data_IF_382847327607
#
_entry.id   IF_382847327607
#
_cell.length_a   1.000
_cell.length_b   1.000
_cell.length_c   1.000
_cell.angle_alpha   90.00
_cell.angle_beta   90.00
_cell.angle_gamma   90.00
#
_symmetry.space_group_name_H-M   'P 1'
#
loop_
_entity.id
_entity.type
_entity.pdbx_description
1 polymer ?
#
# COMPACT_ATOMS: atom_id res chain seq x y z
N UNK A 1 21.45 -22.42 -39.20
CA UNK A 1 22.31 -23.82 -39.02
C UNK A 1 21.74 -25.02 -39.74
N UNK A 2 22.04 -26.00 -40.80
CA UNK A 2 21.20 -26.89 -41.16
C UNK A 2 21.11 -27.97 -40.22
N UNK A 3 19.67 -28.84 -40.41
CA UNK A 3 19.45 -29.76 -39.23
C UNK A 3 20.22 -31.11 -39.14
N UNK A 4 21.40 -31.35 -40.36
CA UNK A 4 21.96 -32.39 -40.27
C UNK A 4 23.07 -31.93 -39.20
N UNK A 5 23.69 -30.89 -39.21
CA UNK A 5 24.80 -30.12 -38.86
C UNK A 5 24.31 -30.07 -36.82
N UNK A 6 23.43 -29.99 -36.52
CA UNK A 6 22.73 -29.79 -35.31
C UNK A 6 22.88 -31.41 -34.75
N UNK A 7 22.41 -32.60 -35.78
CA UNK A 7 22.65 -33.89 -35.50
C UNK A 7 24.03 -34.31 -35.03
N UNK A 8 24.90 -34.03 -35.93
CA UNK A 8 26.63 -34.51 -35.75
C UNK A 8 27.01 -34.04 -34.50
N UNK A 9 26.37 -32.60 -34.09
CA UNK A 9 26.83 -32.33 -32.92
C UNK A 9 26.77 -32.76 -31.44
N UNK A 10 25.08 -33.21 -31.86
CA UNK A 10 24.17 -33.46 -30.41
C UNK A 10 24.24 -34.87 -30.40
N UNK A 11 24.70 -35.32 -31.15
CA UNK A 11 25.01 -37.14 -31.32
C UNK A 11 25.86 -37.49 -30.46
N UNK A 12 26.73 -36.55 -29.62
CA UNK A 12 27.57 -36.97 -28.79
C UNK A 12 27.41 -36.51 -27.44
N UNK A 13 26.58 -35.78 -27.15
CA UNK A 13 25.75 -35.08 -25.98
C UNK A 13 25.08 -36.49 -25.05
N UNK A 14 25.21 -36.08 -23.74
CA UNK A 14 24.58 -37.25 -22.99
C UNK A 14 23.27 -36.94 -22.87
N UNK A 15 22.69 -37.68 -22.24
CA UNK A 15 21.06 -37.77 -22.49
C UNK A 15 20.29 -36.96 -21.08
N UNK A 16 21.57 -36.56 -20.00
CA UNK A 16 21.31 -35.88 -19.29
C UNK A 16 21.22 -34.13 -20.00
N UNK A 17 22.24 -33.62 -20.76
CA UNK A 17 22.68 -32.47 -21.65
C UNK A 17 21.35 -32.07 -22.68
N UNK A 18 20.49 -33.22 -23.14
CA UNK A 18 20.11 -33.56 -24.20
C UNK A 18 18.48 -33.00 -23.48
N UNK A 19 17.85 -33.46 -22.51
CA UNK A 19 17.34 -33.03 -21.52
C UNK A 19 17.16 -32.04 -21.02
N UNK A 20 18.37 -31.53 -20.69
CA UNK A 20 18.60 -30.23 -20.08
C UNK A 20 18.40 -29.00 -20.94
N UNK A 21 18.47 -29.44 -22.41
CA UNK A 21 18.73 -28.43 -23.43
C UNK A 21 17.02 -28.06 -23.90
N UNK A 22 16.58 -29.57 -23.82
CA UNK A 22 14.54 -29.06 -24.11
C UNK A 22 13.81 -28.97 -22.96
N UNK A 23 14.23 -28.81 -21.94
CA UNK A 23 13.74 -28.23 -20.30
C UNK A 23 14.03 -26.73 -20.05
N UNK A 24 15.13 -26.64 -19.36
CA UNK A 24 15.56 -25.58 -18.41
C UNK A 24 16.38 -24.77 -19.63
N UNK A 25 16.18 -24.89 -20.85
CA UNK A 25 17.45 -24.14 -21.36
C UNK A 25 16.98 -23.51 -22.95
N UNK A 26 15.39 -24.48 -22.75
CA UNK A 26 14.84 -24.60 -24.31
C UNK A 26 15.11 -22.83 -25.17
N UNK A 27 14.52 -22.21 -24.37
CA UNK A 27 14.12 -20.91 -25.12
C UNK A 27 15.60 -20.07 -25.41
N UNK A 28 16.96 -21.09 -25.02
CA UNK A 28 18.85 -20.38 -26.07
C UNK A 28 18.63 -21.31 -27.23
N UNK A 29 17.84 -21.99 -27.66
CA UNK A 29 18.27 -22.75 -28.40
C UNK A 29 17.25 -22.53 -29.47
N UNK A 30 17.84 -22.74 -30.99
CA UNK A 30 17.39 -22.99 -32.17
C UNK A 30 16.02 -23.81 -32.31
N UNK A 31 14.84 -23.44 -32.99
CA UNK A 31 14.01 -24.87 -32.74
C UNK A 31 14.41 -26.24 -33.13
N UNK A 32 14.62 -25.90 -34.56
CA UNK A 32 15.37 -26.72 -35.32
C UNK A 32 16.53 -27.74 -33.94
N UNK A 33 17.21 -27.10 -33.30
CA UNK A 33 18.32 -27.51 -32.42
C UNK A 33 17.52 -28.60 -31.46
N UNK A 34 15.61 -28.07 -31.14
CA UNK A 34 15.39 -29.07 -30.13
C UNK A 34 14.47 -30.18 -30.84
N UNK A 35 14.33 -30.15 -32.06
CA UNK A 35 13.88 -30.96 -32.34
C UNK A 35 14.34 -32.59 -32.44
N UNK A 36 16.02 -32.05 -33.10
CA UNK A 36 17.06 -32.92 -33.27
C UNK A 36 17.47 -33.86 -32.00
N UNK A 37 17.41 -32.55 -30.72
CA UNK A 37 17.59 -33.29 -29.61
C UNK A 37 17.03 -34.14 -28.79
N UNK A 38 15.76 -33.82 -29.44
CA UNK A 38 14.49 -34.74 -29.20
C UNK A 38 14.14 -36.22 -29.88
N UNK A 39 14.57 -35.85 -30.89
CA UNK A 39 14.64 -37.51 -31.90
C UNK A 39 16.14 -38.18 -31.47
N UNK A 40 17.09 -37.71 -31.56
CA UNK A 40 17.93 -38.32 -30.56
C UNK A 40 18.01 -38.93 -29.12
N UNK A 41 16.80 -38.49 -28.28
CA UNK A 41 16.34 -39.05 -27.12
C UNK A 41 15.75 -40.04 -27.68
N UNK A 42 14.75 -39.92 -28.22
CA UNK A 42 13.75 -40.88 -28.43
C UNK A 42 14.67 -42.28 -28.92
N UNK A 43 15.22 -41.58 -30.46
CA UNK A 43 16.53 -42.95 -31.28
C UNK A 43 16.61 -43.88 -29.47
N UNK A 44 17.43 -43.16 -28.55
CA UNK A 44 18.15 -43.57 -27.24
C UNK A 44 17.23 -44.34 -26.49
N UNK A 45 16.13 -44.64 -26.42
CA UNK A 45 14.74 -45.16 -25.67
C UNK A 45 14.38 -44.18 -24.17
N UNK A 46 14.79 -42.83 -24.62
CA UNK A 46 14.79 -42.17 -23.04
C UNK A 46 13.45 -41.91 -23.28
N UNK A 47 12.33 -42.00 -22.40
CA UNK A 47 11.06 -41.42 -22.30
C UNK A 47 11.05 -40.16 -21.88
N UNK A 48 11.17 -39.23 -22.82
CA UNK A 48 11.08 -37.44 -22.52
C UNK A 48 9.82 -37.01 -22.90
N UNK A 49 8.79 -37.19 -23.01
CA UNK A 49 7.79 -37.43 -22.71
C UNK A 49 6.99 -37.57 -21.43
N UNK A 50 7.40 -38.22 -21.33
CA UNK A 50 6.91 -38.74 -19.45
C UNK A 50 7.63 -37.55 -18.84
N UNK A 51 9.03 -37.27 -19.13
CA UNK A 51 10.33 -36.24 -18.36
C UNK A 51 9.56 -34.75 -18.45
N UNK A 52 9.23 -34.42 -19.76
CA UNK A 52 8.44 -33.41 -20.04
C UNK A 52 6.95 -32.61 -19.51
N UNK A 53 6.98 -33.88 -19.41
CA UNK A 53 5.45 -33.82 -18.66
C UNK A 53 5.50 -34.06 -17.12
N UNK A 54 6.25 -34.61 -16.29
CA UNK A 54 6.22 -34.02 -14.94
C UNK A 54 7.04 -33.11 -14.55
N UNK A 55 8.13 -32.48 -15.70
CA UNK A 55 8.76 -31.32 -15.26
C UNK A 55 7.73 -29.94 -15.82
N UNK A 56 6.52 -29.98 -16.88
CA UNK A 56 5.26 -29.53 -16.19
C UNK A 56 4.78 -29.32 -15.60
N UNK A 57 4.31 -30.37 -14.97
CA UNK A 57 3.52 -30.88 -13.47
C UNK A 57 4.35 -30.28 -12.09
N UNK A 58 5.81 -30.08 -12.45
CA UNK A 58 6.73 -30.21 -11.51
C UNK A 58 7.04 -28.68 -11.09
N UNK A 59 6.99 -28.23 -12.58
CA UNK A 59 7.40 -26.59 -12.33
C UNK A 59 5.94 -26.02 -11.32
N UNK A 60 6.40 -25.58 -10.29
CA UNK A 60 5.09 -24.48 -9.44
C UNK A 60 4.85 -23.57 -10.61
N UNK A 61 3.96 -23.45 -10.51
CA UNK A 61 3.12 -22.67 -11.41
C UNK A 61 3.54 -21.37 -10.28
N UNK A 62 4.67 -20.71 -10.45
CA UNK A 62 4.73 -19.27 -9.95
C UNK A 62 3.86 -18.32 -10.63
N UNK A 63 2.80 -18.15 -10.09
CA UNK A 63 1.85 -16.91 -10.08
C UNK A 63 2.95 -16.24 -9.82
N UNK A 64 3.47 -15.90 -10.72
CA UNK A 64 4.93 -14.38 -10.85
C UNK A 64 3.31 -13.21 -10.18
N UNK A 65 3.35 -12.94 -8.57
CA UNK A 65 3.01 -11.54 -8.13
C UNK A 65 2.45 -10.38 -9.25
N UNK A 66 1.32 -9.81 -9.56
CA UNK A 66 1.12 -8.84 -10.13
C UNK A 66 2.17 -7.87 -9.38
N UNK A 67 2.30 -7.65 -8.04
CA UNK A 67 3.59 -6.86 -7.55
C UNK A 67 5.18 -6.96 -8.19
N UNK A 68 5.19 -8.58 -8.38
CA UNK A 68 6.34 -8.86 -8.85
C UNK A 68 6.52 -7.94 -10.78
N UNK A 69 5.72 -8.68 -11.06
CA UNK A 69 5.52 -8.03 -12.33
C UNK A 69 5.93 -6.45 -12.80
N UNK A 70 4.52 -6.01 -11.99
CA UNK A 70 4.73 -4.57 -12.03
C UNK A 70 5.92 -3.78 -11.41
N UNK A 71 6.92 -4.28 -10.56
CA UNK A 71 8.42 -3.90 -10.13
C UNK A 71 9.38 -4.18 -11.54
N UNK A 72 9.22 -5.32 -11.72
CA UNK A 72 9.81 -5.96 -13.12
C UNK A 72 9.80 -4.64 -14.17
N UNK A 73 8.39 -4.38 -14.47
CA UNK A 73 8.51 -3.39 -15.47
C UNK A 73 8.81 -1.98 -15.14
N UNK A 74 8.69 -1.42 -13.84
CA UNK A 74 8.98 -0.23 -13.35
C UNK A 74 10.56 -0.21 -13.36
N UNK A 75 11.00 -1.23 -13.59
CA UNK A 75 12.56 -1.32 -13.03
C UNK A 75 13.19 -1.46 -14.74
N UNK A 76 12.68 -1.40 -15.77
CA UNK A 76 12.83 -1.61 -16.84
C UNK A 76 12.94 -0.42 -17.68
N UNK A 77 11.86 0.64 -17.24
CA UNK A 77 11.85 2.09 -17.34
C UNK A 77 12.71 3.23 -17.07
N UNK A 78 13.39 4.31 -17.97
CA UNK A 78 14.23 4.93 -17.80
C UNK A 78 13.76 5.83 -16.34
N UNK A 79 14.69 6.22 -15.46
CA UNK A 79 14.47 7.36 -14.18
C UNK A 79 13.52 8.23 -14.82
N UNK A 80 13.08 8.58 -15.49
CA UNK A 80 12.50 9.97 -15.92
C UNK A 80 11.23 9.24 -15.99
N UNK A 81 11.04 8.47 -16.77
CA UNK A 81 9.56 7.62 -17.10
C UNK A 81 9.22 6.74 -15.64
N UNK A 82 10.16 6.00 -14.81
CA UNK A 82 9.76 5.83 -13.70
C UNK A 82 8.87 7.12 -12.91
N UNK A 83 9.35 7.93 -12.65
CA UNK A 83 8.46 9.08 -11.66
C UNK A 83 7.16 9.49 -12.78
N UNK A 84 7.23 9.58 -14.00
CA UNK A 84 6.24 9.93 -15.07
C UNK A 84 4.96 8.59 -14.40
N UNK A 85 5.49 7.47 -14.72
CA UNK A 85 5.09 6.11 -14.21
C UNK A 85 4.25 6.26 -12.67
N UNK A 86 5.15 6.55 -12.07
CA UNK A 86 4.46 6.47 -10.39
C UNK A 86 3.71 7.89 -10.12
N UNK A 87 4.17 9.02 -11.15
CA UNK A 87 3.18 9.91 -10.75
C UNK A 87 1.69 10.23 -11.34
N UNK A 88 1.54 9.00 -13.04
CA UNK A 88 0.36 8.80 -12.80
C UNK A 88 -0.47 8.10 -12.34
N UNK A 89 0.13 7.05 -11.90
CA UNK A 89 -0.75 6.23 -11.32
C UNK A 89 -0.72 6.86 -9.83
N UNK A 90 0.02 7.62 -9.01
CA UNK A 90 -0.53 8.17 -7.71
C UNK A 90 -2.01 9.01 -8.01
N UNK A 91 -1.84 9.89 -9.17
CA UNK A 91 -2.98 10.42 -9.47
C UNK A 91 -4.15 9.76 -9.96
N UNK A 92 -4.10 8.73 -10.50
CA UNK A 92 -5.23 7.87 -10.64
C UNK A 92 -5.68 7.34 -9.45
N UNK A 93 -4.78 6.38 -8.49
CA UNK A 93 -5.13 6.09 -7.20
C UNK A 93 -5.84 7.38 -6.22
N UNK A 94 -5.07 8.37 -6.19
CA UNK A 94 -5.94 9.70 -5.69
C UNK A 94 -7.11 9.71 -5.94
N UNK A 95 -7.68 9.61 -7.24
CA UNK A 95 -9.01 10.13 -8.30
C UNK A 95 -9.91 8.95 -7.67
N UNK A 96 -9.37 7.98 -7.52
CA UNK A 96 -10.17 6.31 -7.66
C UNK A 96 -10.07 5.74 -6.06
N UNK A 97 -9.46 5.92 -5.21
CA UNK A 97 -9.28 5.19 -3.64
C UNK A 97 -10.19 4.65 -3.30
N UNK A 98 -10.94 5.47 -3.12
CA UNK A 98 -12.66 4.39 -2.80
C UNK A 98 -13.19 3.28 -3.23
N UNK A 99 -13.22 3.80 -5.14
CA UNK A 99 -13.43 2.49 -5.70
C UNK A 99 -12.50 1.80 -5.38
N UNK A 100 -11.41 1.77 -5.32
CA UNK A 100 -10.35 0.62 -5.46
C UNK A 100 -10.26 -0.22 -4.01
N UNK A 101 -10.38 0.41 -2.94
CA UNK A 101 -10.51 0.05 -1.56
C UNK A 101 -11.68 -1.16 -1.39
N UNK A 102 -12.66 -0.48 -1.92
CA UNK A 102 -14.11 -1.11 -1.93
C UNK A 102 -13.87 -2.33 -2.56
N UNK A 103 -13.71 -2.28 -3.94
CA UNK A 103 -13.13 -3.46 -4.54
C UNK A 103 -12.52 -4.57 -4.18
N UNK A 104 -11.20 -4.13 -3.38
CA UNK A 104 -10.28 -4.86 -2.85
C UNK A 104 -10.88 -5.76 -1.69
N UNK A 105 -11.85 -4.81 -0.72
CA UNK A 105 -12.74 -5.49 0.11
C UNK A 105 -14.03 -6.06 -0.64
N UNK A 106 -14.83 -6.03 -1.38
CA UNK A 106 -15.85 -6.37 -2.26
C UNK A 106 -15.95 -7.53 -1.45
N UNK A 107 -14.74 -8.74 -2.35
CA UNK A 107 -15.09 -10.31 -2.04
C UNK A 107 -15.10 -10.96 -0.75
N UNK A 108 -13.93 -10.12 0.27
CA UNK A 108 -13.68 -10.27 1.40
C UNK A 108 -14.64 -10.87 2.04
N UNK A 109 -14.51 -12.02 3.17
CA UNK A 109 -15.29 -12.62 4.18
C UNK A 109 -15.46 -11.94 4.88
N UNK A 110 -16.08 -11.93 6.16
CA UNK A 110 -15.96 -11.15 7.48
C UNK A 110 -15.09 -11.33 8.27
N UNK A 111 -14.49 -12.92 8.30
CA UNK A 111 -12.94 -12.71 8.75
C UNK A 111 -11.99 -11.97 8.44
N UNK A 112 -11.79 -12.45 6.66
CA UNK A 112 -10.48 -11.65 6.16
C UNK A 112 -10.69 -10.40 6.09
N UNK A 113 -12.09 -9.65 6.17
CA UNK A 113 -11.90 -7.96 6.19
C UNK A 113 -11.36 -7.24 7.31
N UNK A 114 -11.94 -8.10 8.75
CA UNK A 114 -11.52 -8.03 10.11
C UNK A 114 -9.65 -8.35 10.14
N UNK A 115 -9.06 -9.33 9.56
CA UNK A 115 -7.67 -9.69 9.51
C UNK A 115 -6.93 -8.82 8.68
N UNK A 116 -7.43 -8.37 7.48
CA UNK A 116 -7.03 -7.13 6.48
C UNK A 116 -6.81 -5.98 7.48
N UNK A 117 -8.22 -5.78 7.96
CA UNK A 117 -8.39 -4.35 8.81
C UNK A 117 -7.18 -4.33 10.29
N UNK A 118 -7.27 -5.46 10.54
CA UNK A 118 -6.00 -5.76 11.67
C UNK A 118 -4.72 -5.70 11.52
N UNK A 119 -4.60 -5.87 10.34
CA UNK A 119 -2.99 -5.69 9.69
C UNK A 119 -2.16 -4.46 9.38
N UNK A 120 -3.56 -3.22 8.82
CA UNK A 120 -3.64 -1.92 8.88
C UNK A 120 -3.32 -1.60 10.46
N UNK A 121 -3.91 -1.91 10.88
CA UNK A 121 -4.17 -1.14 12.41
C UNK A 121 -2.64 -1.56 13.28
N UNK A 122 -2.22 -2.86 13.29
CA UNK A 122 -0.48 -3.55 13.30
C UNK A 122 0.28 -2.86 12.97
N UNK A 123 0.49 -2.39 11.27
CA UNK A 123 1.46 -1.50 10.53
C UNK A 123 1.59 -0.42 10.77
N UNK A 124 0.38 0.71 10.95
CA UNK A 124 0.25 2.24 11.85
C UNK A 124 0.83 1.74 13.22
N UNK A 125 0.58 0.93 14.25
CA UNK A 125 0.95 1.05 15.28
C UNK A 125 2.23 0.78 15.32
N UNK A 126 3.55 0.09 14.59
CA UNK A 126 4.48 -0.60 14.19
C UNK A 126 5.42 0.72 13.76
N UNK A 127 4.80 1.53 12.56
CA UNK A 127 5.55 2.68 11.68
C UNK A 127 5.20 3.79 13.16
N UNK A 128 4.04 3.94 13.54
CA UNK A 128 3.99 5.57 14.40
C UNK A 128 3.45 6.54 13.57
N UNK A 129 3.08 5.90 12.23
CA UNK A 129 2.37 6.86 11.08
C UNK A 129 1.47 5.93 10.08
N UNK A 130 0.39 6.62 9.20
CA UNK A 130 0.36 6.44 8.03
C UNK A 130 1.15 6.38 6.57
N UNK A 131 1.21 4.98 6.18
CA UNK A 131 1.76 5.19 4.67
C UNK A 131 1.19 5.91 3.58
N UNK A 132 1.93 6.23 2.38
CA UNK A 132 1.39 7.11 1.42
C UNK A 132 -0.19 6.83 0.82
N UNK A 133 -0.35 7.25 0.01
CA UNK A 133 -1.90 7.14 -0.41
C UNK A 133 -1.54 5.64 -1.23
N UNK A 134 -0.81 5.12 -1.64
CA UNK A 134 -0.92 4.08 -2.59
C UNK A 134 -0.44 2.65 -1.58
N UNK A 135 -0.34 3.18 -0.39
CA UNK A 135 -0.04 1.90 0.85
C UNK A 135 -1.07 1.42 1.37
N UNK A 136 -1.21 0.25 1.63
CA UNK A 136 -2.17 -0.63 2.54
C UNK A 136 -2.48 -0.17 3.46
N UNK A 137 -1.85 0.53 4.00
CA UNK A 137 -1.44 1.44 5.41
C UNK A 137 -1.76 2.57 5.63
N UNK A 138 -2.01 3.26 3.83
CA UNK A 138 -2.59 4.60 3.78
C UNK A 138 -4.09 5.01 5.18
N UNK A 139 -3.46 6.68 5.39
CA UNK A 139 -5.02 6.91 6.19
C UNK A 139 -6.35 6.50 5.54
N UNK A 140 -6.43 6.80 4.38
CA UNK A 140 -7.29 6.76 3.74
C UNK A 140 -8.02 4.69 3.19
N UNK A 141 -7.29 4.49 3.20
CA UNK A 141 -7.39 2.93 3.42
C UNK A 141 -7.77 2.20 4.56
N UNK A 142 -7.27 2.89 5.56
CA UNK A 142 -8.03 2.69 7.22
C UNK A 142 -9.19 3.51 7.30
N UNK A 143 -9.74 4.68 6.75
CA UNK A 143 -11.25 5.00 6.75
C UNK A 143 -12.06 4.23 6.06
N UNK A 144 -11.57 4.24 5.07
CA UNK A 144 -13.00 3.03 4.12
C UNK A 144 -12.80 1.90 4.59
N UNK A 145 -11.94 1.14 4.95
CA UNK A 145 -12.10 -0.07 5.26
C UNK A 145 -12.78 0.07 7.09
N UNK A 146 -12.71 1.05 7.58
CA UNK A 146 -13.03 0.91 8.97
C UNK A 146 -14.73 1.22 8.75
N UNK A 147 -15.42 2.06 7.84
CA UNK A 147 -16.09 2.41 6.92
C UNK A 147 -17.24 0.91 6.62
N UNK A 148 -16.39 0.33 5.84
CA UNK A 148 -17.05 -1.15 5.10
C UNK A 148 -17.55 -2.46 6.47
N UNK A 149 -16.70 -1.84 7.44
CA UNK A 149 -16.82 -3.19 8.64
C UNK A 149 -18.19 -2.06 9.62
N UNK A 150 -18.36 -0.88 9.85
CA UNK A 150 -19.23 -0.07 10.06
C UNK A 150 -20.85 -0.38 9.15
N UNK A 151 -20.61 -0.44 8.06
CA UNK A 151 -21.67 -0.68 7.17
C UNK A 151 -22.61 -2.24 7.37
N UNK A 152 -21.28 -3.38 7.12
CA UNK A 152 -21.46 -4.87 7.20
C UNK A 152 -21.94 -4.30 9.00
N UNK A 153 -21.74 -3.63 9.99
CA UNK A 153 -22.41 -4.26 11.34
C UNK A 153 -21.46 -5.12 12.24
N UNK A 154 -20.04 -5.39 11.31
CA UNK A 154 -18.81 -6.46 12.06
C UNK A 154 -18.34 -5.99 13.77
N UNK A 155 -18.95 -6.71 14.28
CA UNK A 155 -18.26 -6.86 16.14
C UNK A 155 -16.62 -7.30 16.02
N UNK A 156 -15.85 -6.16 16.41
CA UNK A 156 -14.75 -5.93 16.76
C UNK A 156 -14.48 -6.81 17.55
N UNK A 157 -13.31 -7.41 18.38
CA UNK A 157 -12.85 -8.01 19.45
C UNK A 157 -12.24 -6.43 19.99
N UNK A 158 -12.59 -7.31 21.54
CA UNK A 158 -12.28 -6.01 21.94
C UNK A 158 -10.21 -5.04 22.29
N UNK A 159 -9.49 -6.46 21.76
CA UNK A 159 -8.85 -6.61 21.30
C UNK A 159 -8.07 -5.17 20.12
N UNK A 160 -8.81 -5.72 19.17
CA UNK A 160 -8.78 -4.70 18.10
C UNK A 160 -9.56 -3.08 18.27
N UNK A 161 -10.36 -3.18 18.47
CA UNK A 161 -10.83 -1.87 19.57
C UNK A 161 -9.77 -0.75 19.96
N UNK A 162 -8.80 -1.34 21.01
CA UNK A 162 -7.17 -1.15 21.49
C UNK A 162 -6.53 -0.32 19.68
N UNK A 163 -6.33 -1.31 19.21
CA UNK A 163 -5.69 -0.60 18.32
C UNK A 163 -6.01 0.37 17.90
N UNK A 164 -7.52 0.48 17.22
CA UNK A 164 -8.35 1.15 16.72
C UNK A 164 -8.23 2.98 17.30
N UNK A 165 -8.77 2.71 19.15
CA UNK A 165 -8.36 4.03 19.29
C UNK A 165 -6.76 4.54 19.69
N UNK A 166 -6.05 3.81 19.01
CA UNK A 166 -4.80 4.05 19.13
C UNK A 166 -4.31 4.84 17.86
N UNK A 167 -4.80 4.07 16.68
CA UNK A 167 -4.39 4.59 15.46
C UNK A 167 -5.20 5.85 14.96
N UNK A 168 -6.48 6.05 15.68
CA UNK A 168 -7.51 7.08 15.59
C UNK A 168 -6.68 8.34 16.18
N UNK A 169 -6.12 8.10 17.10
CA UNK A 169 -5.13 8.70 18.17
C UNK A 169 -3.80 9.42 17.46
N UNK A 170 -3.33 8.81 16.32
CA UNK A 170 -2.36 9.26 15.45
C UNK A 170 -3.19 10.04 13.81
N UNK A 171 -3.89 9.37 13.65
CA UNK A 171 -4.80 10.17 12.41
C UNK A 171 -5.51 11.36 12.65
N UNK A 172 -5.18 11.79 14.27
CA UNK A 172 -5.85 12.89 14.65
C UNK A 172 -4.59 14.00 15.43
N UNK A 173 -3.52 13.21 14.81
CA UNK A 173 -2.37 13.88 15.41
C UNK A 173 -2.23 15.29 14.95
N UNK A 174 -2.32 15.36 13.31
CA UNK A 174 -2.43 16.76 12.69
C UNK A 174 -3.45 17.69 13.09
N UNK A 175 -4.50 17.46 13.01
CA UNK A 175 -5.63 18.21 14.02
C UNK A 175 -4.88 18.98 15.37
N UNK A 176 -4.83 18.26 15.97
CA UNK A 176 -4.56 18.12 17.42
C UNK A 176 -3.49 19.45 17.32
N UNK A 177 -2.12 19.15 16.73
CA UNK A 177 -1.25 20.35 16.18
C UNK A 177 -1.67 21.38 15.65
N UNK A 178 -2.36 21.18 14.81
CA UNK A 178 -3.31 22.52 14.31
C UNK A 178 -4.04 23.30 15.07
N UNK A 179 -4.85 22.90 16.08
CA UNK A 179 -5.71 23.69 17.20
C UNK A 179 -4.56 23.78 18.38
N UNK A 180 -3.27 23.22 18.76
CA UNK A 180 -2.54 23.47 19.52
C UNK A 180 -2.17 24.87 19.16
N UNK A 181 -1.47 24.82 17.79
CA UNK A 181 -0.97 25.90 17.12
C UNK A 181 -2.10 27.40 17.38
N UNK A 182 -3.20 27.04 16.71
CA UNK A 182 -4.40 28.21 17.03
C UNK A 182 -4.43 28.46 18.51
N UNK A 183 -4.23 27.82 19.77
CA UNK A 183 -4.43 28.25 20.79
C UNK A 183 -3.08 28.91 21.10
N UNK A 184 -1.61 28.31 20.53
CA UNK A 184 -0.90 29.30 21.13
C UNK A 184 -0.96 30.56 20.58
N UNK A 185 -0.98 30.77 19.06
CA UNK A 185 -1.02 31.99 18.15
C UNK A 185 -2.20 33.14 19.36
N UNK A 186 -3.22 32.79 19.73
CA UNK A 186 -4.70 33.24 20.28
C UNK A 186 -4.10 33.49 21.85
N UNK A 187 -3.08 33.21 21.86
CA UNK A 187 -1.97 33.53 23.61
C UNK A 187 -1.41 34.54 23.26
N UNK A 188 -0.99 34.29 21.83
CA UNK A 188 0.69 35.11 21.77
C UNK A 188 -0.29 36.59 21.51
N UNK A 189 -0.66 36.70 20.77
CA UNK A 189 -1.82 37.90 20.12
C UNK A 189 -2.67 38.48 21.81
N UNK A 190 -3.17 37.88 22.37
CA UNK A 190 -3.60 38.31 23.84
C UNK A 190 -1.83 39.03 24.41
N UNK A 191 -1.67 38.23 24.43
CA UNK A 191 -0.47 38.76 25.88
C UNK A 191 0.04 40.13 24.92
N UNK A 192 0.73 39.99 23.84
CA UNK A 192 0.98 41.27 23.24
C UNK A 192 0.19 42.56 23.02
N UNK A 193 -1.54 42.18 22.71
CA UNK A 193 -2.67 42.96 22.76
C UNK A 193 -2.48 43.87 23.92
N UNK A 194 -2.75 43.26 25.11
CA UNK A 194 -2.43 43.36 26.52
C UNK A 194 -1.69 44.22 26.92
N UNK A 195 -0.27 43.90 26.71
CA UNK A 195 0.76 44.65 26.82
C UNK A 195 1.01 45.84 26.35
N UNK A 196 1.08 46.11 24.98
CA UNK A 196 0.84 47.10 23.92
C UNK A 196 -0.69 48.12 25.06
N UNK A 197 -1.56 47.39 24.74
CA UNK A 197 -2.57 48.27 25.02
C UNK A 197 -2.45 49.33 26.87
N UNK A 198 -2.02 48.73 27.85
CA UNK A 198 -1.47 49.35 28.95
C UNK A 198 -0.50 49.93 29.06
N UNK A 199 0.52 49.63 27.99
CA UNK A 199 1.61 50.85 27.71
C UNK A 199 1.51 51.86 27.21
N UNK A 200 0.40 51.66 26.07
CA UNK A 200 0.52 53.15 25.33
C UNK A 200 -0.85 53.99 25.05
N UNK A 201 -1.77 53.52 26.01
CA UNK A 201 -3.43 53.93 26.39
C UNK A 201 -3.92 52.91 25.47
N UNK A 202 -3.54 52.17 24.29
CA UNK A 202 -4.95 52.05 23.58
C UNK A 202 -4.80 52.07 21.95
N UNK A 203 -5.11 51.47 21.52
CA UNK A 203 -5.44 51.81 19.90
C UNK A 203 -6.12 50.80 19.21
N UNK A 204 -6.92 51.26 17.93
CA UNK A 204 -7.98 49.97 17.60
C UNK A 204 -6.73 48.53 16.87
N UNK A 205 -5.85 48.66 16.85
CA UNK A 205 -4.81 47.81 16.29
C UNK A 205 -5.00 46.86 17.21
N UNK A 206 -4.51 47.35 18.70
CA UNK A 206 -4.87 46.83 19.83
C UNK A 206 -5.38 45.93 20.13
N UNK A 207 -6.88 46.61 20.40
CA UNK A 207 -7.58 45.77 20.35
C UNK A 207 -8.42 44.71 19.36
N UNK A 208 -7.68 45.42 18.11
CA UNK A 208 -8.03 43.94 17.12
C UNK A 208 -7.14 42.90 17.25
N UNK A 209 -6.10 43.14 18.00
CA UNK A 209 -5.04 41.98 18.23
C UNK A 209 -5.92 40.70 19.63
N UNK A 210 -6.32 41.77 20.39
CA UNK A 210 -6.85 41.10 21.63
C UNK A 210 -8.11 40.16 21.25
N UNK A 211 -8.51 40.91 20.20
CA UNK A 211 -10.20 40.31 19.47
C UNK A 211 -9.77 39.17 18.82
N UNK A 212 -8.84 38.95 18.00
CA UNK A 212 -8.27 38.06 16.89
C UNK A 212 -7.21 36.85 17.84
N UNK A 213 -7.06 37.00 18.89
CA UNK A 213 -6.52 36.36 19.88
C UNK A 213 -7.60 35.41 20.70
N UNK A 214 -8.31 35.92 20.96
CA UNK A 214 -9.58 35.86 21.44
C UNK A 214 -10.68 34.70 20.49
N UNK A 215 -10.65 35.07 19.17
CA UNK A 215 -11.02 33.98 18.54
C UNK A 215 -10.72 32.84 18.11
N UNK A 216 -8.77 33.01 18.05
CA UNK A 216 -8.29 32.00 17.73
C UNK A 216 -7.68 30.60 19.18
N UNK A 217 -8.19 31.67 20.32
CA UNK A 217 -7.98 30.88 21.69
C UNK A 217 -9.87 29.72 21.48
N UNK A 218 -10.61 30.46 21.13
CA UNK A 218 -12.03 30.27 20.90
C UNK A 218 -12.23 28.82 20.01
N UNK A 219 -11.84 29.50 18.88
CA UNK A 219 -11.86 28.06 17.53
C UNK A 219 -10.73 27.05 17.81
N UNK A 220 -9.43 26.94 18.62
CA UNK A 220 -8.76 25.94 19.03
C UNK A 220 -9.12 25.53 19.98
N UNK A 221 -9.68 25.53 21.23
CA UNK A 221 -10.81 25.02 21.90
C UNK A 221 -12.24 24.16 21.64
N UNK A 222 -12.52 24.86 20.73
CA UNK A 222 -14.05 24.05 20.06
C UNK A 222 -13.38 23.09 19.28
N UNK A 223 -12.07 23.29 18.47
CA UNK A 223 -11.75 22.03 17.59
C UNK A 223 -11.23 21.26 18.80
N UNK A 224 -10.59 21.06 19.77
CA UNK A 224 -10.20 20.15 20.43
C UNK A 224 -11.36 19.19 20.98
N UNK A 225 -12.59 20.22 21.63
CA UNK A 225 -14.16 19.63 21.93
C UNK A 225 -14.23 18.29 20.72
N UNK A 226 -14.50 19.16 20.00
CA UNK A 226 -15.21 18.36 18.46
C UNK A 226 -14.22 17.06 18.09
N UNK A 227 -12.64 16.87 18.30
CA UNK A 227 -11.75 16.06 17.80
C UNK A 227 -12.30 14.48 19.11
N UNK A 228 -12.19 15.10 19.91
CA UNK A 228 -12.71 14.55 21.62
C UNK A 228 -14.04 13.86 21.18
N UNK A 229 -14.87 14.35 20.78
CA UNK A 229 -16.68 14.00 20.49
C UNK A 229 -16.45 13.00 19.43
N UNK A 230 -16.07 13.10 18.59
CA UNK A 230 -15.80 12.28 17.19
C UNK A 230 -15.52 11.22 17.80
N UNK A 231 -13.91 10.96 18.87
CA UNK A 231 -13.23 10.02 18.93
C UNK A 231 -14.43 8.91 19.65
N UNK A 232 -15.39 9.77 20.86
CA UNK A 232 -15.88 9.13 21.58
C UNK A 232 -17.06 8.44 20.46
N UNK A 233 -17.47 9.29 19.57
CA UNK A 233 -18.36 8.54 18.49
C UNK A 233 -17.96 7.22 17.80
N UNK A 234 -17.17 7.59 17.13
CA UNK A 234 -16.20 6.45 17.00
C UNK A 234 -15.80 5.39 17.65
N UNK A 235 -15.59 5.37 18.56
CA UNK A 235 -15.37 4.49 20.03
C UNK A 235 -16.29 3.63 20.07
N UNK A 236 -17.92 4.46 20.21
CA UNK A 236 -19.03 3.40 20.27
C UNK A 236 -19.75 3.14 19.28
N UNK A 237 -19.43 3.68 17.61
CA UNK A 237 -19.82 2.67 16.43
C UNK A 237 -19.83 1.36 16.18
N UNK A 238 -18.33 1.23 17.01
CA UNK A 238 -17.59 -0.34 17.01
C UNK A 238 -18.11 -1.21 18.28
N UNK A 239 -18.63 -0.58 19.25
CA UNK A 239 -19.18 -1.18 20.53
C UNK A 239 -20.38 -2.41 20.54
#
# INVERSE_FOLDING_TARGET
>A
MDIETFRKRFVHYSDEELILMLTKNASKYNPDALVVANEILIDRNVDIRTILKEEAESEPKIELDEDEIERSYIQSLSSIEQIEYLSEKRAEFEENIEEIVEKNNENLTDEELIQNFETILDTVMKTGDFGDITDIHSRENYFITSNIIEKRNLKLSYVIMIKVDFVNMIAMRDFRKRFNKQIFYGLLLLTLGLIFTIGTGGNIIMYGAILSGLGLLVAGIRGKIFIKKQFKELSEAYS
#
